data_IF_389599054891
#
_entry.id   IF_389599054891
#
_cell.length_a   1.000
_cell.length_b   1.000
_cell.length_c   1.000
_cell.angle_alpha   90.00
_cell.angle_beta   90.00
_cell.angle_gamma   90.00
#
_symmetry.space_group_name_H-M   'P 1'
#
loop_
_entity.id
_entity.type
_entity.pdbx_description
1 polymer ?
#
# COMPACT_ATOMS: atom_id res chain seq x y z
N UNK A 1 36.46 4.31 0.36
CA UNK A 1 35.99 5.85 0.79
C UNK A 1 35.11 6.63 1.10
N UNK A 2 34.27 6.56 -0.91
CA UNK A 2 33.12 6.81 -0.95
C UNK A 2 31.65 5.98 -0.67
N UNK A 3 32.18 4.76 -0.33
CA UNK A 3 30.85 3.97 0.29
C UNK A 3 30.28 4.14 1.50
N UNK A 4 31.06 4.27 2.85
CA UNK A 4 30.49 4.67 4.15
C UNK A 4 29.39 5.86 4.43
N UNK A 5 29.41 6.88 3.04
CA UNK A 5 29.14 8.10 3.02
C UNK A 5 27.48 7.73 2.70
N UNK A 6 27.10 6.73 1.97
CA UNK A 6 25.90 6.70 1.09
C UNK A 6 24.88 5.59 2.10
N UNK A 7 25.01 4.65 3.47
CA UNK A 7 24.36 4.13 3.78
C UNK A 7 23.51 4.70 4.89
N UNK A 8 23.74 6.29 4.93
CA UNK A 8 23.48 7.07 5.65
C UNK A 8 22.25 8.05 5.18
N UNK A 9 22.21 7.85 4.28
CA UNK A 9 21.05 8.63 3.20
C UNK A 9 20.13 8.36 3.20
N UNK A 10 19.76 6.86 3.23
CA UNK A 10 18.13 6.51 3.40
C UNK A 10 17.69 6.83 5.23
N UNK A 11 18.82 6.62 6.51
CA UNK A 11 18.78 7.28 7.34
C UNK A 11 18.24 8.58 7.60
N UNK A 12 18.79 9.50 7.02
CA UNK A 12 18.93 10.63 7.11
C UNK A 12 17.99 11.66 6.35
N UNK A 13 17.21 10.53 4.96
CA UNK A 13 15.77 10.96 4.67
C UNK A 13 14.75 10.97 5.55
N UNK A 14 15.02 10.09 6.41
CA UNK A 14 13.95 9.70 7.53
C UNK A 14 14.49 10.34 8.94
N UNK A 15 14.91 11.00 8.96
CA UNK A 15 15.33 11.84 10.48
C UNK A 15 15.71 12.93 9.75
N UNK A 16 15.48 13.38 8.51
CA UNK A 16 15.22 15.45 8.29
C UNK A 16 13.79 15.26 8.49
N UNK A 17 12.54 14.42 8.78
CA UNK A 17 11.13 14.62 9.12
C UNK A 17 11.31 14.08 10.52
N UNK A 18 12.13 13.68 11.40
CA UNK A 18 11.66 13.79 12.71
C UNK A 18 12.56 15.19 13.44
N UNK A 19 13.27 16.14 12.62
CA UNK A 19 14.06 17.42 12.94
C UNK A 19 12.32 18.21 12.83
N UNK A 20 11.73 18.17 13.64
CA UNK A 20 10.75 18.74 13.56
C UNK A 20 10.90 20.66 13.72
N UNK A 21 10.40 20.78 12.99
CA UNK A 21 9.97 22.56 12.66
C UNK A 21 9.85 22.94 14.02
N UNK A 22 10.62 23.90 14.42
CA UNK A 22 11.08 24.58 15.58
C UNK A 22 10.24 25.90 15.12
N UNK A 23 9.06 25.58 13.91
CA UNK A 23 8.44 26.97 13.62
C UNK A 23 6.85 26.80 14.58
N UNK A 24 7.13 28.17 15.16
CA UNK A 24 6.29 29.20 15.70
C UNK A 24 4.76 28.20 16.40
N UNK A 25 4.58 28.14 17.40
CA UNK A 25 2.81 27.67 18.11
C UNK A 25 2.37 28.40 17.66
N UNK A 26 1.72 28.08 16.16
CA UNK A 26 0.35 28.10 15.69
C UNK A 26 -0.81 27.46 16.58
N UNK A 27 -1.58 27.20 17.17
CA UNK A 27 -2.94 27.08 17.64
C UNK A 27 -2.85 25.22 17.10
N UNK A 28 -2.76 24.54 17.84
CA UNK A 28 -3.18 23.19 17.04
C UNK A 28 -4.86 23.12 16.71
N UNK A 29 -4.81 22.87 15.64
CA UNK A 29 -6.28 22.73 15.07
C UNK A 29 -6.14 21.05 15.28
N UNK A 30 -7.32 21.36 16.30
CA UNK A 30 -7.88 20.08 16.54
C UNK A 30 -8.61 19.42 15.99
N UNK A 31 -9.08 19.95 14.71
CA UNK A 31 -9.74 18.85 14.37
C UNK A 31 -9.18 19.01 12.45
N UNK A 32 -8.20 18.24 12.15
CA UNK A 32 -7.47 18.64 10.80
C UNK A 32 -8.50 18.01 9.41
N UNK A 33 -8.40 18.92 8.40
CA UNK A 33 -9.55 18.22 7.33
C UNK A 33 -8.44 17.80 6.19
N UNK A 34 -7.26 17.86 6.09
CA UNK A 34 -6.23 17.25 5.03
C UNK A 34 -4.98 16.67 5.96
N UNK A 35 -4.54 15.69 5.12
CA UNK A 35 -3.57 15.29 5.53
C UNK A 35 -2.82 14.58 3.74
N UNK A 36 -1.32 14.81 4.02
CA UNK A 36 -0.87 14.29 3.07
C UNK A 36 0.21 13.08 3.35
N UNK A 37 0.23 12.28 3.14
CA UNK A 37 0.42 10.84 3.15
C UNK A 37 2.22 10.45 2.08
N UNK A 38 3.41 9.56 2.86
CA UNK A 38 4.11 9.36 1.94
C UNK A 38 4.24 7.83 2.49
N UNK A 39 3.92 7.26 1.62
CA UNK A 39 4.09 5.50 2.45
C UNK A 39 5.64 4.65 0.73
N UNK A 40 5.94 3.98 1.55
CA UNK A 40 7.08 2.89 0.71
C UNK A 40 7.41 1.50 1.41
N UNK A 41 6.83 0.79 0.09
CA UNK A 41 6.87 -0.78 0.78
C UNK A 41 8.08 -1.31 -0.26
N UNK A 42 9.08 -2.12 0.26
CA UNK A 42 9.93 -2.81 0.07
C UNK A 42 10.27 -4.26 0.64
N UNK A 43 11.19 -5.10 -0.07
CA UNK A 43 11.26 -6.65 0.45
C UNK A 43 12.83 -6.57 0.66
N UNK A 44 13.63 -5.76 0.54
CA UNK A 44 15.35 -5.62 0.98
C UNK A 44 15.16 -6.69 2.38
N UNK A 45 14.78 -6.29 3.21
CA UNK A 45 14.97 -6.44 4.77
C UNK A 45 14.63 -8.14 4.79
N UNK A 46 13.47 -8.45 3.71
CA UNK A 46 13.02 -10.35 3.83
C UNK A 46 14.66 -10.71 3.17
N UNK A 47 15.91 -10.04 3.14
CA UNK A 47 17.27 -10.35 2.00
C UNK A 47 16.34 -10.67 0.69
N UNK A 48 15.38 -10.44 0.09
CA UNK A 48 15.26 -10.90 -1.41
C UNK A 48 15.09 -9.76 -2.13
N UNK A 49 14.76 -9.83 -3.68
CA UNK A 49 14.73 -8.48 -4.58
C UNK A 49 13.76 -9.15 -5.63
N UNK A 50 12.25 -9.19 -5.31
CA UNK A 50 11.42 -10.26 -6.04
C UNK A 50 10.54 -10.53 -6.18
N UNK A 51 9.62 -10.25 -6.95
CA UNK A 51 8.09 -10.07 -7.07
C UNK A 51 7.22 -8.96 -6.78
N UNK A 52 6.93 -8.76 -5.53
CA UNK A 52 6.51 -7.11 -5.47
C UNK A 52 7.64 -6.55 -4.92
N UNK A 53 8.71 -6.06 -5.60
CA UNK A 53 10.16 -5.75 -5.06
C UNK A 53 9.70 -3.90 -4.45
N UNK A 54 8.99 -3.44 -4.78
CA UNK A 54 9.20 -2.07 -4.24
C UNK A 54 7.46 -1.39 -4.32
N UNK A 55 7.15 -0.63 -3.88
CA UNK A 55 5.90 0.41 -4.03
C UNK A 55 6.16 1.61 -3.55
N UNK A 56 5.79 2.87 -4.35
CA UNK A 56 5.74 4.07 -3.88
C UNK A 56 4.75 4.45 -4.21
N UNK A 57 4.38 5.60 -2.65
CA UNK A 57 2.90 6.12 -2.90
C UNK A 57 2.67 7.50 -1.87
N UNK A 58 2.12 8.35 -2.64
CA UNK A 58 1.77 9.88 -2.33
C UNK A 58 0.16 9.88 -2.20
N UNK A 59 -0.83 9.93 -0.94
CA UNK A 59 -1.46 9.91 -0.90
C UNK A 59 -2.28 11.83 -0.45
N UNK A 60 -3.44 12.38 -0.83
CA UNK A 60 -4.07 13.06 -0.17
C UNK A 60 -5.08 12.73 0.09
N UNK A 61 -5.65 13.26 1.14
CA UNK A 61 -6.98 13.06 2.05
C UNK A 61 -7.45 14.37 2.64
N UNK A 62 -8.80 14.21 2.54
CA UNK A 62 -9.95 15.27 2.60
C UNK A 62 -10.91 15.01 2.86
N UNK A 63 -11.44 15.60 4.64
CA UNK A 63 -12.58 15.39 5.02
C UNK A 63 -13.57 16.49 4.86
N UNK A 64 -14.95 16.12 4.37
CA UNK A 64 -15.82 16.85 3.95
C UNK A 64 -16.54 17.68 5.28
N UNK A 65 -16.56 18.27 5.47
CA UNK A 65 -17.20 19.45 5.69
C UNK A 65 -18.87 19.42 6.21
N UNK A 66 -19.30 19.84 5.15
CA UNK A 66 -21.05 19.29 4.54
C UNK A 66 -21.18 18.12 3.21
N UNK A 67 -20.90 16.78 4.00
CA UNK A 67 -20.87 15.53 3.25
C UNK A 67 -22.54 15.61 2.59
N UNK A 68 -23.01 14.62 2.15
CA UNK A 68 -24.17 14.32 1.55
C UNK A 68 -24.91 13.55 2.39
N UNK A 69 -24.56 12.40 3.57
CA UNK A 69 -24.68 12.22 4.26
C UNK A 69 -25.22 12.99 5.73
N UNK A 70 -25.63 12.98 6.82
CA UNK A 70 -25.93 13.66 7.79
C UNK A 70 -25.37 12.49 8.80
N UNK A 71 -24.46 13.02 10.03
CA UNK A 71 -23.91 12.30 11.10
C UNK A 71 -22.65 11.30 10.54
N UNK A 72 -22.48 11.61 9.04
CA UNK A 72 -21.29 10.64 8.81
C UNK A 72 -19.99 11.17 8.22
N UNK A 73 -19.02 10.43 8.33
CA UNK A 73 -17.72 11.06 8.32
C UNK A 73 -17.49 10.98 6.81
N UNK A 74 -17.27 11.69 6.23
CA UNK A 74 -16.81 11.56 4.50
C UNK A 74 -15.78 11.70 4.26
N UNK A 75 -14.67 11.43 3.60
CA UNK A 75 -13.45 11.45 3.26
C UNK A 75 -13.03 11.29 2.14
N UNK A 76 -12.43 12.35 1.00
CA UNK A 76 -12.24 11.59 -0.18
C UNK A 76 -10.36 11.73 -0.17
N UNK A 77 -10.00 10.52 -0.84
CA UNK A 77 -8.37 9.75 -1.00
C UNK A 77 -8.33 9.90 -2.66
N UNK A 78 -6.79 10.64 -3.22
CA UNK A 78 -6.42 10.57 -3.63
C UNK A 78 -4.61 10.19 -3.69
N UNK A 79 -4.64 8.72 -4.14
CA UNK A 79 -3.43 8.23 -4.11
C UNK A 79 -2.27 8.19 -5.49
N UNK A 80 -1.68 8.54 -5.56
CA UNK A 80 -0.69 8.25 -6.82
C UNK A 80 0.50 6.71 -6.33
N UNK A 81 0.04 5.57 -7.25
CA UNK A 81 1.06 4.90 -6.97
C UNK A 81 2.06 4.79 -7.78
N UNK A 82 3.28 4.10 -7.40
CA UNK A 82 4.28 3.69 -8.51
C UNK A 82 4.66 2.07 -7.97
N UNK A 83 4.89 1.16 -8.75
CA UNK A 83 4.73 -0.63 -8.72
C UNK A 83 5.77 -1.40 -8.99
N UNK A 84 6.81 -1.98 -8.63
CA UNK A 84 7.54 -2.74 -9.23
C UNK A 84 7.39 -4.06 -8.88
N UNK A 85 7.74 -4.90 -10.28
CA UNK A 85 7.26 -6.70 -10.15
C UNK A 85 8.53 -6.73 -10.84
N UNK A 86 9.25 -7.93 -10.12
CA UNK A 86 10.68 -8.23 -10.52
C UNK A 86 10.24 -10.42 -10.39
N UNK A 87 10.51 -10.87 -11.29
CA UNK A 87 11.61 -12.51 -11.02
C UNK A 87 12.30 -12.84 -10.07
N UNK A 88 12.85 -13.58 -9.71
CA UNK A 88 13.72 -13.62 -8.39
C UNK A 88 15.09 -13.53 -8.82
N UNK A 89 15.25 -14.28 -10.31
CA UNK A 89 16.35 -14.34 -10.56
C UNK A 89 16.79 -12.97 -11.80
N UNK A 90 17.54 -11.87 -11.20
CA UNK A 90 17.31 -10.60 -11.76
C UNK A 90 18.15 -10.05 -12.86
N UNK A 91 19.62 -11.22 -12.76
CA UNK A 91 20.11 -11.26 -13.70
C UNK A 91 20.08 -12.22 -15.10
N UNK A 92 18.81 -12.89 -14.99
CA UNK A 92 18.55 -13.48 -15.44
C UNK A 92 17.94 -12.60 -17.48
N UNK A 93 18.87 -13.41 -18.32
CA UNK A 93 18.70 -12.60 -19.72
C UNK A 93 18.11 -13.16 -20.69
N UNK A 94 17.50 -14.60 -20.27
CA UNK A 94 16.58 -15.48 -20.81
C UNK A 94 15.43 -15.36 -20.46
N UNK A 95 14.50 -15.40 -20.89
CA UNK A 95 12.60 -15.14 -20.81
C UNK A 95 12.64 -16.97 -19.92
N UNK A 96 13.11 -17.60 -20.35
CA UNK A 96 12.41 -18.99 -19.95
C UNK A 96 13.03 -19.35 -18.65
N UNK A 97 14.51 -18.51 -17.79
CA UNK A 97 14.66 -18.26 -16.43
C UNK A 97 13.94 -17.14 -15.51
N UNK A 98 12.61 -17.13 -16.20
CA UNK A 98 12.07 -15.93 -15.13
C UNK A 98 10.85 -17.01 -14.73
N UNK A 99 10.61 -16.86 -13.38
CA UNK A 99 9.73 -17.60 -12.86
C UNK A 99 7.84 -16.79 -12.87
N UNK A 100 8.81 -15.13 -12.83
CA UNK A 100 7.35 -14.79 -13.45
C UNK A 100 7.78 -13.29 -13.92
N UNK A 101 6.81 -12.85 -14.78
CA UNK A 101 7.12 -11.79 -15.91
C UNK A 101 7.77 -10.49 -14.94
N UNK A 102 8.58 -9.33 -15.67
CA UNK A 102 8.49 -8.47 -15.27
C UNK A 102 7.39 -7.32 -15.15
N UNK A 103 7.22 -6.83 -14.29
CA UNK A 103 5.71 -5.50 -14.30
C UNK A 103 5.86 -4.02 -13.83
N UNK A 104 5.82 -3.24 -14.29
CA UNK A 104 5.48 -1.94 -13.61
C UNK A 104 4.22 -1.52 -14.03
N UNK A 105 3.53 -0.77 -12.91
CA UNK A 105 2.36 -0.43 -12.81
C UNK A 105 2.77 1.02 -11.85
N UNK A 106 1.83 2.29 -12.86
CA UNK A 106 1.52 3.29 -12.26
C UNK A 106 0.22 4.32 -12.58
N UNK A 107 -0.32 4.74 -11.57
CA UNK A 107 -1.80 5.57 -11.45
C UNK A 107 -2.15 5.82 -10.24
N UNK A 108 -3.47 6.60 -10.79
CA UNK A 108 -4.02 7.15 -9.45
C UNK A 108 -5.43 6.17 -9.35
N UNK A 109 -5.10 5.98 -7.51
CA UNK A 109 -6.59 5.60 -7.18
C UNK A 109 -7.46 7.03 -6.35
N UNK A 110 -8.70 7.12 -6.72
CA UNK A 110 -9.36 7.86 -5.72
C UNK A 110 -10.40 7.26 -5.15
N UNK A 111 -10.43 7.37 -3.99
CA UNK A 111 -11.21 6.67 -2.75
C UNK A 111 -12.10 7.95 -2.20
N UNK A 112 -13.46 7.57 -1.86
CA UNK A 112 -14.79 7.81 -1.11
C UNK A 112 -14.78 7.04 -0.09
N UNK A 113 -14.86 7.61 1.20
CA UNK A 113 -15.08 7.04 2.28
C UNK A 113 -16.33 7.39 3.24
N UNK A 114 -17.20 6.76 3.68
CA UNK A 114 -18.50 7.09 4.66
C UNK A 114 -17.72 6.50 5.95
N UNK A 115 -18.07 6.85 7.32
CA UNK A 115 -17.03 6.21 8.12
C UNK A 115 -18.27 6.67 9.50
N UNK A 116 -18.58 5.37 10.01
CA UNK A 116 -18.95 5.87 11.53
C UNK A 116 -18.42 5.37 13.04
N UNK A 117 -18.64 5.80 13.57
CA UNK A 117 -17.25 5.04 15.20
C UNK A 117 -17.41 3.29 15.07
N UNK A 118 -18.19 2.26 13.94
CA UNK A 118 -18.07 0.99 14.21
C UNK A 118 -18.06 0.70 12.47
N UNK A 119 -18.64 1.41 11.88
CA UNK A 119 -18.61 1.21 10.51
C UNK A 119 -18.12 1.49 9.39
N UNK A 120 -17.25 1.44 8.26
CA UNK A 120 -17.07 1.78 7.28
C UNK A 120 -17.21 1.28 5.81
N UNK A 121 -17.88 1.84 5.07
CA UNK A 121 -17.80 1.84 3.24
C UNK A 121 -17.24 2.80 2.48
N UNK A 122 -15.69 2.18 2.04
CA UNK A 122 -15.35 2.89 0.84
C UNK A 122 -15.65 2.12 -0.49
N UNK A 123 -15.85 3.31 -1.68
CA UNK A 123 -15.21 2.84 -2.98
C UNK A 123 -14.28 3.81 -4.06
N UNK A 124 -13.39 2.85 -4.26
CA UNK A 124 -12.47 3.29 -5.08
C UNK A 124 -12.32 2.98 -6.50
N UNK A 125 -11.74 4.00 -7.34
CA UNK A 125 -11.40 3.79 -8.76
C UNK A 125 -9.78 4.34 -8.93
N UNK A 126 -9.76 3.28 -9.64
CA UNK A 126 -8.02 3.36 -10.25
C UNK A 126 -8.44 3.31 -11.65
N UNK A 127 -7.42 4.21 -12.23
CA UNK A 127 -6.81 4.54 -13.45
C UNK A 127 -5.32 4.08 -13.76
N UNK A 128 -4.73 3.50 -14.71
CA UNK A 128 -3.16 3.60 -14.50
C UNK A 128 -2.65 3.25 -16.26
N UNK A 129 -1.63 3.13 -16.06
CA UNK A 129 -0.77 2.22 -17.24
C UNK A 129 0.15 1.35 -16.38
N UNK A 130 0.22 -0.04 -17.20
CA UNK A 130 0.85 -1.23 -16.50
C UNK A 130 2.11 -1.35 -17.86
N UNK A 131 3.33 -1.73 -17.63
CA UNK A 131 4.27 -1.79 -18.86
C UNK A 131 5.64 -0.93 -18.60
N UNK A 132 6.31 -0.38 -19.97
CA UNK A 132 7.56 0.00 -19.71
C UNK A 132 6.76 1.92 -19.36
N UNK A 133 6.18 2.09 -20.00
CA UNK A 133 4.96 3.40 -20.10
C UNK A 133 4.24 3.93 -18.82
N UNK A 134 4.73 2.55 -17.55
CA UNK A 134 4.58 2.87 -16.29
C UNK A 134 5.89 3.82 -15.84
N UNK A 135 6.80 3.77 -16.30
CA UNK A 135 8.08 4.34 -15.70
C UNK A 135 8.78 3.25 -14.53
N UNK A 136 7.87 2.11 -13.94
CA UNK A 136 8.64 1.80 -12.94
C UNK A 136 9.62 1.02 -13.37
N UNK A 137 9.95 0.62 -14.45
CA UNK A 137 11.46 -0.38 -14.64
C UNK A 137 12.38 0.93 -14.94
N UNK A 138 12.34 1.98 -15.35
CA UNK A 138 13.41 2.91 -15.50
C UNK A 138 13.46 3.59 -13.97
N UNK A 139 12.50 3.89 -12.71
CA UNK A 139 13.02 4.43 -11.66
C UNK A 139 13.69 2.98 -10.83
N UNK A 140 13.37 1.65 -10.96
CA UNK A 140 14.12 0.53 -10.87
C UNK A 140 15.61 0.48 -10.61
N UNK A 141 15.91 0.50 -11.87
CA UNK A 141 16.93 0.41 -12.37
C UNK A 141 17.95 2.10 -11.89
N UNK A 142 17.51 3.04 -12.13
CA UNK A 142 17.85 4.50 -11.78
C UNK A 142 18.09 4.56 -9.94
N UNK A 143 17.05 3.70 -9.23
CA UNK A 143 16.88 3.84 -7.53
C UNK A 143 18.29 2.16 -7.52
N UNK A 144 18.17 1.51 -8.41
CA UNK A 144 20.24 0.64 -8.20
C UNK A 144 21.01 0.95 -8.64
N UNK A 145 20.66 2.26 -9.54
CA UNK A 145 22.41 2.79 -10.19
C UNK A 145 22.54 3.90 -8.96
N UNK A 146 21.74 4.88 -8.83
CA UNK A 146 22.23 6.17 -8.38
C UNK A 146 22.16 5.96 -6.82
N UNK A 147 21.45 5.12 -5.88
CA UNK A 147 21.25 5.58 -4.57
C UNK A 147 21.71 4.33 -3.79
N UNK A 148 21.47 2.63 -4.65
CA UNK A 148 22.16 1.53 -3.60
C UNK A 148 22.81 0.67 -4.00
N UNK A 149 23.29 1.37 -5.40
CA UNK A 149 25.08 0.90 -5.68
C UNK A 149 24.94 -0.67 -6.22
N UNK A 150 23.65 -1.11 -6.49
CA UNK A 150 23.10 -2.58 -6.70
C UNK A 150 22.99 -2.75 -8.42
N UNK A 151 22.63 -4.31 -8.60
CA UNK A 151 22.72 -4.65 -10.09
C UNK A 151 21.78 -4.10 -10.64
N UNK A 152 21.82 -3.57 -11.98
CA UNK A 152 20.85 -3.50 -12.98
C UNK A 152 20.19 -4.52 -13.39
N UNK A 153 18.71 -4.51 -13.36
CA UNK A 153 18.08 -5.42 -14.19
C UNK A 153 17.97 -5.00 -15.52
N UNK A 154 17.75 -6.14 -16.17
CA UNK A 154 17.88 -5.93 -17.84
C UNK A 154 16.00 -5.40 -18.26
N UNK A 155 15.02 -6.41 -16.92
CA UNK A 155 13.59 -5.96 -17.77
C UNK A 155 13.09 -6.58 -18.80
N UNK A 156 13.74 -7.69 -19.14
CA UNK A 156 13.12 -8.42 -20.10
C UNK A 156 12.16 -9.26 -20.14
N UNK A 157 11.28 -9.03 -21.11
CA UNK A 157 9.99 -9.57 -21.16
C UNK A 157 9.17 -9.06 -20.27
N UNK A 158 9.27 -7.81 -19.79
CA UNK A 158 8.51 -7.10 -19.27
C UNK A 158 6.76 -7.19 -19.73
N UNK A 159 5.84 -7.42 -18.74
CA UNK A 159 4.44 -7.26 -19.60
C UNK A 159 3.74 -5.63 -20.51
N UNK A 160 3.58 -5.94 -21.63
CA UNK A 160 3.47 -4.85 -22.28
C UNK A 160 2.57 -4.01 -21.76
N UNK A 161 2.56 -2.42 -22.56
CA UNK A 161 1.95 -1.45 -22.29
C UNK A 161 0.41 -1.75 -22.63
N UNK A 162 -0.40 -1.42 -21.33
CA UNK A 162 -1.43 -0.81 -21.14
C UNK A 162 -2.51 -0.58 -20.36
N UNK A 163 -3.10 -0.03 -20.62
CA UNK A 163 -4.29 0.95 -19.48
C UNK A 163 -5.20 0.37 -18.93
N UNK A 164 -4.83 0.34 -17.84
CA UNK A 164 -6.33 -0.13 -16.79
C UNK A 164 -6.94 1.02 -16.16
N UNK A 165 -8.13 0.49 -15.50
CA UNK A 165 -9.19 1.00 -14.58
C UNK A 165 -9.47 -0.83 -13.48
N UNK A 166 -9.79 -0.13 -12.91
CA UNK A 166 -10.87 -0.96 -11.66
C UNK A 166 -11.65 -0.41 -10.39
N UNK A 167 -12.50 -1.07 -10.42
CA UNK A 167 -13.53 -0.45 -8.89
C UNK A 167 -13.74 -1.48 -7.91
N UNK A 168 -13.28 -0.73 -6.77
CA UNK A 168 -12.87 -1.52 -5.45
C UNK A 168 -14.01 -1.14 -4.79
N UNK A 169 -14.77 -2.20 -4.11
CA UNK A 169 -15.64 -1.98 -2.84
C UNK A 169 -14.74 -2.24 -1.55
N UNK A 170 -14.70 -1.80 -0.03
CA UNK A 170 -14.35 -2.17 0.93
C UNK A 170 -15.45 -1.50 1.75
N UNK A 171 -15.87 -2.66 2.56
CA UNK A 171 -17.05 -2.39 3.75
C UNK A 171 -16.33 -2.86 4.69
N UNK A 172 -16.19 -2.17 5.98
CA UNK A 172 -15.78 -2.95 7.34
C UNK A 172 -17.36 -2.53 8.53
N UNK A 173 -16.80 -3.48 9.03
CA UNK A 173 -17.77 -3.88 10.80
C UNK A 173 -16.87 -4.36 11.55
N UNK A 174 -16.73 -3.55 12.69
CA UNK A 174 -15.97 -3.71 14.03
C UNK A 174 -16.49 -3.69 15.44
N UNK A 175 -16.36 -4.46 16.52
CA UNK A 175 -16.77 -4.85 17.49
C UNK A 175 -15.23 -4.29 18.36
N UNK A 176 -15.61 -3.48 19.50
CA UNK A 176 -14.63 -3.32 20.50
C UNK A 176 -14.90 -4.52 21.90
N UNK A 177 -14.14 -5.29 22.11
CA UNK A 177 -14.15 -6.15 22.76
C UNK A 177 -13.19 -5.98 24.42
N UNK A 178 -12.64 -4.90 24.09
CA UNK A 178 -12.09 -4.04 25.21
C UNK A 178 -11.92 -2.88 25.46
N UNK A 179 -12.18 -1.76 25.96
CA UNK A 179 -11.72 -0.43 25.98
C UNK A 179 -10.75 0.14 26.61
N UNK A 180 -9.98 1.41 25.73
CA UNK A 180 -9.21 2.24 26.07
C UNK A 180 -9.02 1.64 28.04
N UNK A 181 -7.72 1.99 28.24
CA UNK A 181 -6.15 2.31 27.71
C UNK A 181 -5.73 1.45 26.82
N UNK A 182 -6.03 0.17 26.92
CA UNK A 182 -5.54 -0.82 25.99
C UNK A 182 -7.04 -1.96 25.19
N UNK A 183 -7.48 -1.07 24.12
CA UNK A 183 -8.38 -1.53 23.39
C UNK A 183 -8.23 -2.72 22.63
N UNK A 184 -8.95 -3.74 22.73
CA UNK A 184 -9.20 -4.84 21.47
C UNK A 184 -10.01 -4.66 20.64
N UNK A 185 -9.88 -4.76 19.30
CA UNK A 185 -10.89 -4.62 18.17
C UNK A 185 -10.97 -5.46 17.50
N UNK A 186 -11.95 -6.50 16.90
CA UNK A 186 -12.08 -7.36 15.91
C UNK A 186 -13.15 -6.66 15.08
N UNK A 187 -12.38 -6.65 13.70
CA UNK A 187 -13.15 -5.60 12.29
C UNK A 187 -12.97 -7.16 11.20
N UNK A 188 -14.29 -6.85 10.63
CA UNK A 188 -14.35 -7.48 9.43
C UNK A 188 -14.47 -6.60 8.26
N UNK A 189 -13.69 -7.28 7.33
CA UNK A 189 -13.06 -5.83 6.15
C UNK A 189 -13.03 -6.41 5.02
N UNK A 190 -14.55 -7.12 4.42
CA UNK A 190 -14.81 -7.86 3.15
C UNK A 190 -14.46 -6.58 1.93
N UNK A 191 -13.23 -7.13 0.89
CA UNK A 191 -13.02 -6.38 -0.21
C UNK A 191 -13.54 -6.80 -1.86
N UNK A 192 -14.28 -6.44 -2.77
CA UNK A 192 -14.11 -6.74 -3.65
C UNK A 192 -13.63 -5.78 -5.08
N UNK A 193 -13.17 -6.59 -5.75
CA UNK A 193 -12.54 -5.37 -7.06
C UNK A 193 -12.50 -6.14 -8.82
N UNK A 194 -13.13 -5.36 -9.31
CA UNK A 194 -13.67 -5.67 -10.67
C UNK A 194 -13.13 -4.36 -11.81
N UNK A 195 -11.91 -4.95 -12.95
CA UNK A 195 -11.65 -4.29 -13.42
C UNK A 195 -10.72 -5.01 -14.53
N UNK A 196 -9.85 -4.19 -15.33
CA UNK A 196 -9.03 -5.21 -16.18
C UNK A 196 -7.55 -5.09 -15.57
N UNK A 197 -7.47 -4.41 -14.25
CA UNK A 197 -5.97 -4.79 -13.73
C UNK A 197 -6.22 -6.07 -13.12
N UNK A 198 -7.39 -5.76 -12.39
CA UNK A 198 -7.39 -6.59 -10.91
C UNK A 198 -9.09 -7.68 -11.15
N UNK A 199 -9.17 -8.64 -10.85
CA UNK A 199 -10.55 -9.21 -10.22
C UNK A 199 -10.42 -10.35 -9.44
N UNK A 200 -10.91 -9.51 -8.50
CA UNK A 200 -11.00 -10.55 -7.10
C UNK A 200 -12.13 -10.39 -6.14
N UNK A 201 -12.32 -11.45 -4.94
CA UNK A 201 -12.89 -11.25 -3.38
C UNK A 201 -11.84 -11.53 -2.47
N UNK A 202 -11.78 -10.56 -1.53
CA UNK A 202 -11.13 -10.80 -0.18
C UNK A 202 -11.82 -10.35 1.27
N UNK A 203 -12.47 -11.71 1.44
CA UNK A 203 -12.85 -11.63 3.42
C UNK A 203 -11.37 -11.20 3.73
N UNK A 204 -11.17 -10.31 5.33
CA UNK A 204 -10.37 -9.92 5.91
C UNK A 204 -10.71 -9.59 7.38
N UNK A 205 -10.18 -10.98 8.18
CA UNK A 205 -10.25 -10.18 9.37
C UNK A 205 -9.13 -9.79 9.94
N UNK A 206 -9.14 -8.41 10.66
CA UNK A 206 -8.35 -7.88 11.60
C UNK A 206 -8.54 -7.76 12.77
N UNK A 207 -7.40 -8.02 13.66
CA UNK A 207 -7.44 -7.65 15.19
C UNK A 207 -6.19 -6.56 15.63
N UNK A 208 -7.00 -5.39 16.32
CA UNK A 208 -6.61 -4.17 16.71
C UNK A 208 -6.26 -4.55 18.52
N UNK A 209 -5.15 -4.24 19.01
CA UNK A 209 -4.53 -4.17 20.04
C UNK A 209 -4.13 -2.74 20.48
N UNK A 210 -3.98 -2.42 21.49
CA UNK A 210 -3.42 -1.11 22.05
C UNK A 210 -4.58 0.49 22.25
N UNK A 211 -4.20 1.44 22.55
CA UNK A 211 -4.51 3.00 22.62
C UNK A 211 -5.05 3.21 21.10
N UNK A 212 -6.65 3.19 21.09
CA UNK A 212 -7.17 3.84 19.80
C UNK A 212 -8.31 4.75 19.71
N UNK A 213 -8.48 5.61 18.49
CA UNK A 213 -9.48 6.42 18.06
C UNK A 213 -10.78 5.07 17.59
N UNK A 214 -12.17 5.61 17.84
CA UNK A 214 -13.21 4.87 16.85
C UNK A 214 -12.79 4.85 15.81
N UNK A 215 -13.67 3.86 14.72
CA UNK A 215 -13.49 3.61 13.07
C UNK A 215 -12.96 5.32 12.59
N UNK A 216 -14.30 5.82 12.49
CA UNK A 216 -14.85 7.43 11.98
C UNK A 216 -13.11 8.25 12.07
N UNK A 217 -12.21 7.92 12.76
CA UNK A 217 -11.12 9.05 13.20
C UNK A 217 -10.10 8.53 13.79
N UNK A 218 -9.80 7.10 13.22
CA UNK A 218 -8.19 6.30 13.96
C UNK A 218 -7.51 6.06 12.56
N UNK A 219 -6.07 6.30 12.65
CA UNK A 219 -5.61 5.57 11.99
C UNK A 219 -5.74 4.37 10.81
N UNK A 220 -6.33 3.72 12.12
CA UNK A 220 -6.15 2.16 10.99
C UNK A 220 -7.32 2.06 10.25
N UNK A 221 -7.80 3.21 9.64
CA UNK A 221 -8.61 3.25 8.69
C UNK A 221 -8.50 4.45 8.07
N UNK A 222 -7.71 4.74 8.09
CA UNK A 222 -6.82 6.39 7.21
C UNK A 222 -7.83 7.73 7.51
N UNK A 223 -8.76 7.39 8.37
CA UNK A 223 -9.79 8.27 8.96
C UNK A 223 -9.11 9.78 9.97
N UNK A 224 -9.16 10.91 9.38
CA UNK A 224 -8.74 12.43 9.70
C UNK A 224 -9.98 12.63 10.34
N UNK A 225 -9.45 13.96 11.51
CA UNK A 225 -10.81 14.80 11.82
C UNK A 225 -10.40 14.27 13.73
N UNK A 226 -8.98 13.82 14.36
CA UNK A 226 -8.89 13.41 15.63
C UNK A 226 -7.03 13.76 15.45
N UNK A 227 -6.53 14.43 16.67
CA UNK A 227 -5.31 14.81 16.70
C UNK A 227 -4.64 13.74 18.48
N UNK A 228 -6.09 13.40 18.51
CA UNK A 228 -5.39 12.24 19.71
C UNK A 228 -4.88 10.99 19.63
N UNK A 229 -3.79 11.32 20.22
CA UNK A 229 -2.43 10.06 20.23
C UNK A 229 -3.18 8.57 20.17
N UNK A 230 -2.64 7.89 19.33
CA UNK A 230 -3.06 6.45 19.54
C UNK A 230 -1.97 5.62 19.33
N UNK A 231 -2.04 4.66 19.48
CA UNK A 231 -0.43 3.29 19.64
C UNK A 231 -1.28 2.36 19.56
N UNK A 232 -1.33 1.42 18.85
CA UNK A 232 -1.32 0.05 18.75
C UNK A 232 -1.25 -0.60 17.68
N UNK A 233 -1.04 -2.29 17.89
CA UNK A 233 -0.15 -3.12 16.47
C UNK A 233 -2.08 -4.08 16.44
N UNK A 234 -1.24 -4.17 14.94
CA UNK A 234 -2.96 -4.59 14.04
C UNK A 234 -1.76 -6.20 13.63
N UNK A 235 -3.01 -6.95 13.59
CA UNK A 235 -3.11 -8.27 13.06
C UNK A 235 -4.10 -8.98 12.14
N UNK A 236 -3.39 -8.68 10.42
CA UNK A 236 -4.70 -9.30 9.47
C UNK A 236 -3.99 -10.43 9.37
N UNK A 237 -5.41 -11.14 8.65
CA UNK A 237 -5.55 -12.10 7.90
C UNK A 237 -6.70 -11.97 6.69
N UNK A 238 -6.07 -12.34 5.60
CA UNK A 238 -7.03 -11.96 4.38
C UNK A 238 -6.89 -13.62 3.17
N UNK A 239 -8.33 -13.44 3.11
CA UNK A 239 -8.19 -14.58 2.30
C UNK A 239 -8.76 -14.39 0.57
N UNK A 240 -8.04 -14.15 -0.21
CA UNK A 240 -8.03 -13.29 -1.60
C UNK A 240 -8.30 -14.49 -2.71
N UNK A 241 -9.57 -14.51 -2.93
CA UNK A 241 -9.96 -15.74 -4.44
C UNK A 241 -9.86 -14.88 -5.67
N UNK A 242 -8.97 -15.10 -6.64
CA UNK A 242 -8.57 -14.09 -7.60
C UNK A 242 -9.11 -14.57 -8.88
N UNK A 243 -9.99 -13.82 -9.96
CA UNK A 243 -9.90 -14.37 -11.57
C UNK A 243 -9.11 -13.75 -12.40
N UNK A 244 -8.91 -12.73 -11.73
CA UNK A 244 -7.50 -12.05 -12.68
C UNK A 244 -7.00 -11.33 -12.14
N UNK A 245 -5.21 -11.22 -12.42
CA UNK A 245 -4.19 -10.57 -12.17
C UNK A 245 -3.23 -10.04 -12.87
N UNK A 246 -3.60 -8.80 -14.08
CA UNK A 246 -2.56 -8.18 -14.80
C UNK A 246 -1.08 -8.28 -14.80
N UNK A 247 -0.64 -8.26 -13.76
CA UNK A 247 0.45 -8.10 -13.38
C UNK A 247 0.98 -9.46 -13.55
N UNK A 248 0.47 -10.65 -13.84
CA UNK A 248 1.10 -11.87 -14.31
C UNK A 248 0.48 -12.07 -15.73
N UNK A 249 -1.04 -11.76 -15.91
CA UNK A 249 -1.20 -12.30 -17.31
C UNK A 249 -1.41 -11.38 -17.98
N UNK A 250 -1.42 -10.40 -17.85
CA UNK A 250 -1.24 -9.02 -18.89
C UNK A 250 -2.97 -8.44 -18.94
N UNK A 251 -3.38 -7.58 -20.36
CA UNK A 251 -4.65 -7.27 -20.10
C UNK A 251 -5.39 -8.24 -20.57
N UNK A 252 -6.49 -8.06 -19.66
CA UNK A 252 -7.66 -9.11 -19.98
C UNK A 252 -8.41 -8.98 -21.28
N UNK A 253 -8.78 -8.17 -22.22
CA UNK A 253 -8.68 -7.84 -23.17
C UNK A 253 -7.87 -7.67 -24.77
N UNK A 254 -7.24 -8.69 -24.59
CA UNK A 254 -6.21 -8.87 -25.36
C UNK A 254 -4.78 -8.13 -24.99
N UNK A 255 -3.69 -9.20 -24.84
CA UNK A 255 -2.45 -8.90 -24.29
C UNK A 255 -1.12 -9.76 -25.17
N UNK A 256 -0.15 -9.07 -25.92
CA UNK A 256 0.77 -9.58 -26.76
C UNK A 256 1.99 -9.98 -25.86
N UNK A 257 2.29 -9.99 -24.49
CA UNK A 257 3.04 -9.84 -23.71
C UNK A 257 4.46 -11.33 -24.05
N UNK A 258 5.22 -11.18 -24.03
CA UNK A 258 6.31 -12.47 -24.66
C UNK A 258 6.28 -13.10 -23.16
N UNK A 259 5.83 -13.11 -22.35
CA UNK A 259 5.46 -13.86 -21.18
C UNK A 259 4.52 -13.47 -20.37
N UNK A 260 3.66 -14.15 -19.95
CA UNK A 260 2.64 -14.27 -18.69
C UNK A 260 2.46 -15.66 -18.11
N UNK A 261 1.83 -15.31 -16.93
CA UNK A 261 1.48 -16.78 -16.12
C UNK A 261 0.51 -17.11 -15.43
N UNK A 262 0.12 -17.83 -15.12
CA UNK A 262 -1.84 -18.04 -14.23
C UNK A 262 -1.07 -17.40 -12.86
N UNK A 263 -2.20 -17.37 -12.28
CA UNK A 263 -2.29 -16.93 -10.77
C UNK A 263 -2.60 -18.00 -10.06
N UNK A 264 -2.29 -18.15 -8.67
CA UNK A 264 -3.04 -19.20 -8.12
C UNK A 264 -4.46 -18.10 -7.71
N UNK A 265 -5.71 -18.84 -7.81
CA UNK A 265 -6.82 -18.69 -7.51
C UNK A 265 -7.02 -18.10 -5.64
N UNK A 266 -6.00 -18.53 -5.01
CA UNK A 266 -6.67 -18.61 -3.79
C UNK A 266 -5.54 -18.20 -2.93
N UNK A 267 -5.41 -16.80 -2.51
CA UNK A 267 -4.18 -16.29 -1.48
C UNK A 267 -4.71 -15.72 -0.53
N UNK A 268 -3.33 -16.31 0.55
CA UNK A 268 -3.36 -15.92 1.77
C UNK A 268 -2.50 -14.66 2.06
N UNK A 269 -3.22 -13.77 2.52
CA UNK A 269 -2.01 -12.83 2.96
C UNK A 269 -2.40 -12.23 4.88
N UNK A 270 -0.64 -11.93 5.20
CA UNK A 270 -0.68 -12.49 6.89
C UNK A 270 -0.23 -10.92 6.94
N UNK A 271 -0.42 -10.09 7.69
CA UNK A 271 -0.24 -9.09 7.95
C UNK A 271 0.00 -8.65 9.76
N UNK A 272 1.38 -7.98 9.98
CA UNK A 272 1.58 -7.12 11.25
C UNK A 272 2.16 -5.99 11.48
N UNK A 273 1.14 -5.21 11.96
CA UNK A 273 1.53 -3.12 11.38
C UNK A 273 1.62 -2.90 13.32
N UNK A 274 2.53 -2.05 13.42
CA UNK A 274 3.04 -0.92 14.44
C UNK A 274 2.01 0.31 13.92
N UNK A 275 1.39 0.79 14.82
CA UNK A 275 0.51 1.96 14.41
C UNK A 275 0.99 3.21 15.63
N UNK A 276 1.13 4.13 15.35
CA UNK A 276 1.18 5.46 16.44
C UNK A 276 0.66 6.62 15.35
N UNK A 277 0.22 7.69 16.27
CA UNK A 277 -0.17 8.97 15.85
C UNK A 277 0.16 9.86 16.95
N UNK A 278 1.04 10.72 16.71
CA UNK A 278 1.13 11.61 17.98
C UNK A 278 0.47 12.97 17.10
N UNK A 279 -0.42 13.91 17.61
CA UNK A 279 -0.70 15.18 17.54
C UNK A 279 -1.38 15.05 15.86
N UNK A 280 -0.69 15.30 14.98
CA UNK A 280 -1.24 15.68 13.47
C UNK A 280 0.05 14.71 12.63
N UNK A 281 0.87 14.07 13.27
CA UNK A 281 1.61 13.32 12.66
C UNK A 281 0.89 11.31 12.95
N UNK A 282 1.20 10.88 11.90
CA UNK A 282 0.54 9.38 11.77
C UNK A 282 1.79 8.72 11.05
N UNK A 283 2.40 7.64 11.62
CA UNK A 283 3.65 6.53 11.26
C UNK A 283 2.63 5.15 11.45
N UNK A 284 3.48 4.32 10.49
CA UNK A 284 3.08 2.88 10.88
C UNK A 284 4.40 2.20 9.87
N UNK A 285 4.45 1.11 10.16
CA UNK A 285 5.44 0.14 10.05
C UNK A 285 4.30 -1.25 10.03
N UNK A 286 4.45 -1.95 8.86
CA UNK A 286 3.94 -2.92 8.15
C UNK A 286 4.66 -4.19 7.91
N UNK A 287 4.35 -5.64 8.20
CA UNK A 287 5.44 -6.63 7.74
C UNK A 287 4.37 -7.56 7.06
N UNK A 288 4.65 -7.84 6.16
CA UNK A 288 3.52 -9.05 5.10
C UNK A 288 3.88 -9.89 4.78
N UNK A 289 3.27 -10.96 4.81
CA UNK A 289 4.06 -12.10 4.20
C UNK A 289 2.43 -13.08 3.08
N UNK A 290 2.50 -13.19 1.76
CA UNK A 290 2.26 -13.54 0.75
C UNK A 290 2.08 -14.53 0.55
N UNK A 291 1.33 -15.74 0.62
CA UNK A 291 1.21 -16.77 -0.22
C UNK A 291 1.83 -17.17 -1.20
N UNK A 292 1.94 -18.14 -2.07
CA UNK A 292 2.50 -18.21 -3.71
C UNK A 292 1.61 -17.44 -4.25
N UNK A 293 1.90 -16.18 -5.33
CA UNK A 293 0.71 -15.67 -5.99
C UNK A 293 0.71 -16.86 -7.31
N UNK A 294 1.18 -17.70 -7.76
CA UNK A 294 1.33 -18.61 -9.16
C UNK A 294 2.28 -19.85 -8.91
N UNK A 295 1.97 -20.69 -9.06
CA UNK A 295 2.23 -22.14 -9.18
C UNK A 295 3.75 -22.27 -9.06
N UNK A 296 4.46 -21.56 -9.80
CA UNK A 296 6.13 -21.55 -10.12
C UNK A 296 6.39 -20.88 -8.60
N UNK A 297 5.80 -19.66 -8.30
CA UNK A 297 6.20 -18.24 -7.23
C UNK A 297 6.78 -19.21 -5.91
N UNK A 298 7.26 -18.34 -5.44
CA UNK A 298 7.71 -18.89 -3.99
C UNK A 298 6.49 -17.87 -3.03
N UNK A 299 6.36 -17.81 -1.42
CA UNK A 299 5.84 -17.23 -0.59
C UNK A 299 6.66 -15.82 -0.85
N UNK A 300 5.96 -14.51 -0.60
CA UNK A 300 6.26 -13.24 -1.01
C UNK A 300 6.65 -12.94 0.75
N UNK A 301 7.33 -11.54 1.10
CA UNK A 301 7.62 -10.97 2.19
C UNK A 301 7.94 -9.58 2.12
N UNK A 302 7.42 -8.64 2.22
CA UNK A 302 7.73 -7.01 1.89
C UNK A 302 7.67 -6.36 4.13
N UNK A 303 7.99 -5.71 3.66
CA UNK A 303 7.55 -4.17 4.89
C UNK A 303 7.11 -2.76 4.18
N UNK A 304 6.21 -2.22 4.82
CA UNK A 304 5.51 -0.76 4.52
C UNK A 304 6.31 -0.06 5.44
N UNK A 305 6.45 1.08 5.60
CA UNK A 305 6.76 2.07 6.03
C UNK A 305 5.59 3.51 5.76
N UNK A 306 5.30 4.47 6.25
CA UNK A 306 4.42 5.11 6.26
C UNK A 306 4.51 6.39 7.34
N UNK A 307 4.43 7.83 6.37
CA UNK A 307 3.94 8.57 7.08
C UNK A 307 3.32 9.80 6.66
N UNK A 308 2.48 9.79 7.57
CA UNK A 308 0.88 11.44 7.31
C UNK A 308 1.42 12.21 8.21
N UNK A 309 0.77 13.27 7.32
CA UNK A 309 1.00 14.95 8.00
C UNK A 309 -0.45 15.78 7.80
N UNK A 310 -1.08 15.52 9.13
CA UNK A 310 -2.58 16.50 8.90
C UNK A 310 -2.09 17.75 9.09
N UNK A 311 -3.64 18.60 8.53
CA UNK A 311 -3.19 20.53 8.70
C UNK A 311 -4.77 20.80 8.13
#
# INVERSE_FOLDING_TARGET
>A
MKATLRKNILVFLFLCFIYESNWAQNEIDLNPKNQIEFQHDNDLIGLTDRYYTSGLFLTYRRRLTSGIFPSITEQLSFQFQLMVYTPDDLDAVNVHKLDRPYAGFSGLNMGWSFAKKDWMIEGKFLIGLMGPSSGAGQFHRWFHSEVINFSIAPWIAEIEDSFHTNLELILVKEWQLSPNPFSVYLALTPALAYGTKDVYIEPKIIFYFGRRNPLNSSIAYDQIGSVENETFFTMRLAYRYVSHNALLQGNRSGDNSPFTIEPNEKLVDFGFDLNHRSKKNNYKFGYHTLSKEAAELNRHKYLSISYARSF
#
